data_IF_750184633064
#
_entry.id   IF_750184633064
#
_cell.length_a   1.000
_cell.length_b   1.000
_cell.length_c   1.000
_cell.angle_alpha   90.00
_cell.angle_beta   90.00
_cell.angle_gamma   90.00
#
_symmetry.space_group_name_H-M   'P 1'
#
loop_
_entity.id
_entity.type
_entity.pdbx_description
1 polymer ?
#
# COMPACT_ATOMS: atom_id res chain seq x y z
N UNK A 1 -27.66 -30.31 -5.27
CA UNK A 1 -27.53 -28.70 -4.46
C UNK A 1 -26.94 -28.60 -3.57
N UNK A 2 -26.10 -27.97 -3.20
CA UNK A 2 -24.95 -27.40 -2.26
C UNK A 2 -26.39 -26.22 -1.87
N UNK A 3 -26.76 -26.07 -0.52
CA UNK A 3 -27.36 -25.83 -0.09
C UNK A 3 -26.44 -24.65 0.53
N UNK A 4 -27.44 -23.36 0.09
CA UNK A 4 -26.86 -21.58 0.67
C UNK A 4 -27.37 -21.58 2.08
N UNK A 5 -27.11 -21.08 2.57
CA UNK A 5 -27.80 -20.80 3.81
C UNK A 5 -27.52 -19.45 4.32
N UNK A 6 -28.30 -18.52 4.97
CA UNK A 6 -28.49 -17.25 5.47
C UNK A 6 -26.86 -17.42 6.68
N UNK A 7 -26.04 -16.18 5.99
CA UNK A 7 -24.77 -15.99 6.35
C UNK A 7 -23.97 -16.76 5.91
N UNK A 8 -24.04 -17.48 4.79
CA UNK A 8 -22.93 -18.15 3.89
C UNK A 8 -22.21 -16.99 3.37
N UNK A 9 -20.83 -16.91 2.67
CA UNK A 9 -20.13 -15.64 2.19
C UNK A 9 -20.00 -15.77 0.90
N UNK A 10 -20.01 -15.56 0.06
CA UNK A 10 -20.14 -15.76 -1.60
C UNK A 10 -18.85 -15.06 -2.05
N UNK A 11 -18.15 -15.26 -2.91
CA UNK A 11 -16.34 -14.14 -3.22
C UNK A 11 -16.74 -14.50 -4.62
N UNK A 12 -16.09 -13.76 -5.79
CA UNK A 12 -15.92 -13.79 -6.65
C UNK A 12 -14.56 -14.91 -7.06
N UNK A 13 -15.03 -15.58 -8.35
CA UNK A 13 -13.97 -16.63 -8.54
C UNK A 13 -12.97 -16.26 -9.74
N UNK A 14 -12.95 -14.68 -9.38
CA UNK A 14 -11.64 -14.58 -10.78
C UNK A 14 -10.32 -15.02 -10.01
N UNK A 15 -9.32 -15.76 -10.79
CA UNK A 15 -8.06 -16.63 -10.91
C UNK A 15 -7.25 -15.29 -11.38
N UNK A 16 -5.33 -15.96 -10.54
CA UNK A 16 -5.00 -14.40 -10.94
C UNK A 16 -4.39 -15.42 -12.16
N UNK A 17 -3.91 -14.43 -13.41
CA UNK A 17 -3.34 -14.44 -14.24
C UNK A 17 -2.39 -13.81 -14.74
N UNK A 18 -1.28 -13.59 -15.40
CA UNK A 18 -0.56 -12.26 -16.45
C UNK A 18 -0.84 -12.20 -17.56
N UNK A 19 -0.79 -11.05 -18.02
CA UNK A 19 -1.00 -11.18 -19.51
C UNK A 19 -0.23 -9.80 -20.00
N UNK A 20 -0.06 -9.43 -20.78
CA UNK A 20 0.36 -7.88 -22.01
C UNK A 20 1.51 -8.13 -21.59
N UNK A 21 2.19 -6.84 -21.46
CA UNK A 21 3.93 -6.43 -21.19
C UNK A 21 3.62 -6.11 -18.88
N UNK A 22 3.83 -7.82 -18.92
CA UNK A 22 4.23 -7.48 -17.40
C UNK A 22 3.06 -7.10 -16.57
N UNK A 23 1.93 -7.52 -17.05
CA UNK A 23 0.27 -7.08 -15.91
C UNK A 23 -0.09 -8.46 -15.21
N UNK A 24 -0.69 -8.33 -14.58
CA UNK A 24 -1.17 -9.34 -13.45
C UNK A 24 -2.95 -9.17 -13.24
N UNK A 25 -3.84 -10.01 -13.18
CA UNK A 25 -4.98 -9.77 -12.79
C UNK A 25 -5.60 -10.28 -12.09
N UNK A 26 -5.98 -10.28 -10.79
CA UNK A 26 -6.89 -11.22 -9.93
C UNK A 26 -7.92 -10.35 -8.88
N UNK A 27 -8.68 -11.35 -8.30
CA UNK A 27 -9.33 -10.81 -7.06
C UNK A 27 -8.28 -9.84 -6.56
N UNK A 28 -9.08 -8.91 -4.97
CA UNK A 28 -8.70 -8.70 -4.27
C UNK A 28 -7.44 -8.55 -4.70
N UNK A 29 -6.44 -7.92 -5.34
CA UNK A 29 -4.99 -7.33 -5.29
C UNK A 29 -5.15 -6.33 -3.96
N UNK A 30 -5.89 -5.32 -4.05
CA UNK A 30 -6.42 -4.61 -2.97
C UNK A 30 -6.97 -5.80 -1.64
N UNK A 31 -6.13 -5.96 -0.85
CA UNK A 31 -4.70 -5.84 -0.01
C UNK A 31 -3.90 -7.27 -0.04
N UNK A 32 -4.37 -7.56 -0.87
CA UNK A 32 -2.95 -8.80 -1.43
C UNK A 32 -2.00 -8.89 -1.90
N UNK A 33 -1.63 -7.89 -2.59
CA UNK A 33 -0.39 -7.16 -3.69
C UNK A 33 0.04 -6.75 -2.19
N UNK A 34 -0.01 -5.48 -1.00
CA UNK A 34 0.61 -5.07 0.37
C UNK A 34 0.71 -6.38 0.81
N UNK A 35 0.08 -7.15 1.17
CA UNK A 35 0.30 -8.33 2.29
C UNK A 35 1.51 -9.21 1.40
N UNK A 36 1.79 -9.48 0.04
CA UNK A 36 2.63 -9.88 -0.35
C UNK A 36 3.78 -9.14 -0.31
N UNK A 37 3.87 -7.89 -0.72
CA UNK A 37 4.88 -6.99 -0.25
C UNK A 37 6.12 -7.24 1.16
N UNK A 38 4.87 -7.48 2.03
CA UNK A 38 5.56 -7.77 3.53
C UNK A 38 5.75 -9.01 3.60
N UNK A 39 5.50 -10.27 2.59
CA UNK A 39 5.91 -11.36 2.74
C UNK A 39 7.22 -11.56 2.23
N UNK A 40 7.38 -10.42 0.99
CA UNK A 40 9.20 -10.95 1.02
C UNK A 40 10.01 -9.89 1.30
N UNK A 41 9.36 -9.09 1.97
CA UNK A 41 10.68 -8.61 2.95
C UNK A 41 10.39 -8.99 4.37
N UNK A 42 9.72 -9.71 4.90
CA UNK A 42 10.31 -10.44 5.92
C UNK A 42 10.88 -11.57 5.61
N UNK A 43 11.37 -11.99 4.73
CA UNK A 43 11.99 -13.10 4.10
C UNK A 43 13.61 -12.10 4.23
N UNK A 44 13.13 -10.98 4.08
CA UNK A 44 14.99 -9.94 4.08
C UNK A 44 15.18 -10.46 5.93
N UNK A 45 16.94 -9.93 6.39
CA UNK A 45 16.98 -9.46 7.27
C UNK A 45 17.31 -8.52 7.20
N UNK A 46 17.50 -7.72 8.56
CA UNK A 46 17.04 -6.45 8.57
C UNK A 46 17.68 -6.42 10.39
N UNK A 47 18.73 -5.53 10.84
CA UNK A 47 18.87 -4.68 11.96
C UNK A 47 18.26 -4.06 12.99
N UNK A 48 16.77 -4.06 12.62
CA UNK A 48 15.57 -3.24 13.29
C UNK A 48 15.43 -3.86 14.27
N UNK A 49 14.00 -3.31 14.94
CA UNK A 49 13.05 -3.28 15.80
C UNK A 49 11.76 -3.74 14.99
N UNK A 50 11.25 -4.18 13.91
CA UNK A 50 10.35 -4.70 12.83
C UNK A 50 8.76 -5.48 13.88
N UNK A 51 7.81 -4.83 13.09
CA UNK A 51 6.75 -5.48 13.63
C UNK A 51 5.65 -5.67 11.78
N UNK A 52 5.70 -6.75 11.68
CA UNK A 52 5.26 -6.76 10.27
C UNK A 52 3.59 -7.44 10.80
N UNK A 53 2.46 -6.19 10.69
CA UNK A 53 1.24 -6.56 10.77
C UNK A 53 0.66 -6.75 9.80
N UNK A 54 0.15 -7.53 9.47
CA UNK A 54 -1.73 -7.82 8.74
C UNK A 54 -2.57 -7.25 9.31
N UNK A 55 -3.72 -6.62 8.87
CA UNK A 55 -4.74 -6.00 9.61
C UNK A 55 -5.88 -6.98 8.99
N UNK A 56 -6.51 -6.70 9.82
CA UNK A 56 -8.42 -6.93 9.19
C UNK A 56 -9.21 -5.93 9.38
N UNK A 57 -10.28 -5.91 8.80
CA UNK A 57 -11.15 -5.27 8.10
C UNK A 57 -10.72 -3.69 7.67
N UNK A 58 -9.57 -3.55 7.21
CA UNK A 58 -9.35 -1.98 6.19
C UNK A 58 -10.80 -1.70 5.73
N UNK A 59 -11.24 -2.34 4.98
CA UNK A 59 -12.22 -2.13 3.77
C UNK A 59 -13.53 -1.12 4.71
N UNK A 60 -13.92 -2.01 6.33
CA UNK A 60 -15.03 -1.25 6.78
C UNK A 60 -14.78 -0.22 7.65
N UNK A 61 -13.71 1.21 7.41
CA UNK A 61 -12.93 1.39 8.47
C UNK A 61 -11.53 1.17 9.52
N UNK A 62 -10.62 0.70 8.65
CA UNK A 62 -9.76 0.73 9.66
C UNK A 62 -9.43 -0.18 10.62
N UNK A 63 -10.21 -1.11 10.83
CA UNK A 63 -10.69 -1.56 12.35
C UNK A 63 -9.33 -2.49 13.19
N UNK A 64 -9.21 -3.16 12.18
CA UNK A 64 -7.77 -3.78 12.63
C UNK A 64 -6.28 -2.84 13.10
N UNK A 65 -6.03 -1.79 12.49
CA UNK A 65 -4.95 -1.33 12.41
C UNK A 65 -4.58 -0.29 13.74
N UNK A 66 -6.15 0.21 14.30
CA UNK A 66 -6.63 0.84 15.73
C UNK A 66 -5.83 0.13 16.68
N UNK A 67 -6.48 -1.01 17.40
CA UNK A 67 -5.59 -2.09 18.14
C UNK A 67 -4.17 -2.54 18.06
N UNK A 68 -3.84 -3.00 16.82
CA UNK A 68 -2.20 -3.22 16.53
C UNK A 68 -1.78 -1.87 16.72
N UNK A 69 -1.60 -0.83 16.51
CA UNK A 69 -1.05 0.50 16.58
C UNK A 69 -0.79 0.79 18.38
N UNK A 70 -2.09 0.49 18.85
CA UNK A 70 -2.43 0.73 19.88
C UNK A 70 -0.60 0.13 20.86
N UNK A 71 -1.58 -1.54 20.72
CA UNK A 71 -0.32 -2.56 21.04
C UNK A 71 1.09 -2.37 20.48
N UNK A 72 1.36 -2.28 19.60
CA UNK A 72 3.02 -2.08 19.24
C UNK A 72 3.56 -0.71 19.25
N UNK A 73 2.92 0.19 19.34
CA UNK A 73 3.48 1.72 19.56
C UNK A 73 4.74 1.91 18.96
N UNK A 74 4.68 1.60 17.70
CA UNK A 74 5.70 1.99 17.16
C UNK A 74 6.07 3.33 16.99
N UNK A 75 7.46 3.66 16.39
CA UNK A 75 7.55 5.05 16.39
C UNK A 75 7.41 5.48 14.85
N UNK A 76 7.52 4.67 13.65
CA UNK A 76 7.36 4.68 12.39
C UNK A 76 6.41 3.83 12.33
N UNK A 77 5.25 3.58 11.14
CA UNK A 77 4.79 2.96 10.36
C UNK A 77 4.65 3.32 9.03
N UNK A 78 4.86 2.29 8.53
CA UNK A 78 5.12 1.87 6.67
C UNK A 78 3.61 1.44 6.30
N UNK A 79 2.74 2.09 5.61
CA UNK A 79 1.26 1.29 5.52
C UNK A 79 1.69 0.72 4.08
N UNK A 80 1.36 -0.89 3.84
CA UNK A 80 1.61 -1.27 2.34
C UNK A 80 0.18 -1.59 1.82
N UNK A 81 -0.35 -1.34 0.34
CA UNK A 81 -1.52 -1.62 0.38
C UNK A 81 -1.92 -1.03 -1.65
N UNK A 82 -2.87 -1.65 -1.98
CA UNK A 82 -2.73 -1.41 -3.34
C UNK A 82 -4.07 0.00 -3.52
N UNK A 83 -4.07 0.60 -4.29
CA UNK A 83 -4.46 1.92 -4.23
C UNK A 83 -5.13 2.64 -6.02
N UNK A 84 -6.32 3.22 -6.04
CA UNK A 84 -6.89 3.70 -6.94
C UNK A 84 -5.84 4.25 -7.96
N UNK A 85 -6.42 3.60 -9.44
CA UNK A 85 -6.10 4.37 -10.64
C UNK A 85 -6.95 4.26 -11.27
N UNK A 86 -6.70 5.10 -11.80
CA UNK A 86 -8.04 5.92 -13.09
C UNK A 86 -7.74 6.08 -14.49
N UNK A 87 -6.38 5.69 -14.82
CA UNK A 87 -5.97 5.65 -15.94
C UNK A 87 -6.41 4.85 -16.85
N UNK A 88 -7.59 4.43 -17.25
CA UNK A 88 -8.73 3.82 -18.30
C UNK A 88 -8.67 4.45 -19.40
N UNK A 89 -9.19 3.98 -20.80
CA UNK A 89 -9.51 5.23 -21.81
C UNK A 89 -10.82 5.93 -21.09
N UNK A 90 -10.31 6.86 -22.22
CA UNK A 90 -11.51 7.84 -21.91
C UNK A 90 -11.37 8.80 -20.32
N UNK A 91 -10.77 8.38 -19.65
CA UNK A 91 -10.61 9.44 -18.26
C UNK A 91 -9.46 10.29 -19.21
N UNK A 92 -9.61 11.41 -18.78
CA UNK A 92 -8.04 12.88 -18.86
C UNK A 92 -7.90 12.40 -17.87
N UNK A 93 -6.21 12.86 -18.66
CA UNK A 93 -4.87 12.94 -17.54
C UNK A 93 -4.82 13.29 -15.82
N UNK A 94 -5.99 14.50 -16.24
CA UNK A 94 -5.99 14.88 -15.03
C UNK A 94 -6.59 14.55 -13.91
N UNK A 95 -7.09 13.58 -14.11
CA UNK A 95 -8.11 12.86 -12.91
C UNK A 95 -7.34 11.32 -12.76
N UNK A 96 -6.50 11.00 -13.53
CA UNK A 96 -5.63 9.73 -13.15
C UNK A 96 -5.10 9.85 -11.58
N UNK A 97 -5.74 9.38 -10.67
CA UNK A 97 -5.39 9.29 -9.09
C UNK A 97 -3.50 8.89 -9.15
N UNK A 98 -3.33 7.35 -9.83
CA UNK A 98 -2.49 6.94 -10.37
C UNK A 98 -2.16 6.34 -11.29
N UNK A 99 -1.19 5.76 -11.69
CA UNK A 99 -1.34 5.22 -13.46
C UNK A 99 -0.45 4.05 -13.37
N UNK A 100 -0.60 3.00 -13.66
CA UNK A 100 -0.05 1.58 -13.97
C UNK A 100 1.36 1.64 -14.58
N UNK A 101 2.58 1.25 -13.68
CA UNK A 101 3.75 1.45 -14.92
C UNK A 101 4.42 2.31 -14.40
N UNK A 102 4.27 3.07 -13.36
CA UNK A 102 4.56 4.43 -13.59
C UNK A 102 5.20 4.66 -11.70
N UNK A 103 5.11 3.01 -11.10
CA UNK A 103 6.21 3.03 -10.07
C UNK A 103 4.75 3.19 -8.68
N UNK A 104 5.19 2.30 -7.85
CA UNK A 104 4.72 2.81 -6.75
C UNK A 104 4.13 4.17 -5.89
N UNK A 105 3.10 4.12 -5.79
CA UNK A 105 2.37 5.69 -5.27
C UNK A 105 2.77 5.80 -4.09
N UNK A 106 3.46 7.12 -3.59
CA UNK A 106 3.18 7.54 -2.43
C UNK A 106 1.99 8.95 -2.26
N UNK A 107 1.48 8.17 -0.94
CA UNK A 107 0.26 9.17 -0.33
C UNK A 107 0.86 10.62 0.10
N UNK A 108 0.40 11.38 -0.25
CA UNK A 108 0.64 13.18 0.17
C UNK A 108 -0.65 13.43 1.40
N UNK A 109 -1.93 13.21 0.45
CA UNK A 109 -2.87 13.76 1.09
C UNK A 109 -3.81 12.49 1.06
N UNK A 110 -4.82 11.57 1.97
CA UNK A 110 -6.03 11.30 1.73
C UNK A 110 -7.17 12.05 2.43
N UNK A 111 -8.47 11.05 2.65
CA UNK A 111 -9.13 11.42 3.04
C UNK A 111 -9.20 11.71 4.68
N UNK A 112 -8.54 11.03 5.42
CA UNK A 112 -7.98 10.97 6.51
C UNK A 112 -6.92 11.18 7.04
N UNK A 113 -5.95 11.48 6.21
CA UNK A 113 -4.50 11.95 6.90
C UNK A 113 -3.97 12.59 5.50
N UNK A 114 -2.93 13.78 6.16
CA UNK A 114 -2.05 14.68 5.51
C UNK A 114 -0.52 14.32 5.75
N UNK A 115 0.53 13.31 4.71
CA UNK A 115 1.92 12.34 5.32
C UNK A 115 2.12 13.56 6.12
N UNK A 116 3.04 13.13 7.05
CA UNK A 116 3.97 13.85 7.71
C UNK A 116 5.26 14.15 6.70
N UNK A 117 5.48 15.12 6.51
CA UNK A 117 6.20 15.64 5.21
C UNK A 117 7.63 15.49 4.91
N UNK A 118 8.34 15.49 6.45
CA UNK A 118 9.87 14.53 6.48
C UNK A 118 10.00 13.31 6.43
N UNK A 119 8.93 12.68 6.93
CA UNK A 119 8.85 11.26 6.11
C UNK A 119 8.72 11.02 4.99
N UNK A 120 7.51 11.66 4.56
CA UNK A 120 7.36 11.67 2.84
C UNK A 120 8.92 12.15 2.19
N UNK A 121 9.33 13.07 2.23
CA UNK A 121 10.77 13.36 2.35
C UNK A 121 11.96 12.27 1.95
N UNK A 122 12.11 11.87 2.83
CA UNK A 122 12.94 10.69 3.49
C UNK A 122 12.85 9.71 2.42
N UNK A 123 11.59 9.01 2.29
CA UNK A 123 11.33 8.12 1.24
C UNK A 123 11.49 8.38 0.00
N UNK A 124 10.84 9.72 -0.73
CA UNK A 124 11.30 10.19 -2.01
C UNK A 124 13.00 10.40 -2.39
N UNK A 125 13.73 10.86 -0.95
CA UNK A 125 15.15 10.84 -1.24
C UNK A 125 15.72 9.76 -1.65
N UNK A 126 14.88 8.65 -0.65
CA UNK A 126 15.74 6.74 -0.78
C UNK A 126 15.22 6.22 -2.47
N UNK A 127 14.41 6.44 -2.67
CA UNK A 127 14.03 6.12 -3.67
C UNK A 127 14.57 6.95 -5.43
N UNK A 128 15.14 8.37 -4.97
CA UNK A 128 16.02 8.63 -5.61
C UNK A 128 17.20 8.40 -5.86
N UNK A 129 17.83 8.11 -4.29
CA UNK A 129 19.05 7.50 -4.45
C UNK A 129 19.36 6.13 -4.77
N UNK A 130 18.42 5.39 -5.39
CA UNK A 130 18.43 3.72 -5.65
C UNK A 130 17.73 3.57 -6.65
N UNK A 131 17.65 4.68 -7.68
CA UNK A 131 17.02 5.00 -8.64
C UNK A 131 15.63 3.61 -9.42
N UNK A 132 14.76 4.26 -7.88
CA UNK A 132 13.35 3.59 -7.92
C UNK A 132 12.63 4.67 -8.77
N UNK A 133 11.85 4.19 -9.53
CA UNK A 133 10.82 5.23 -9.78
C UNK A 133 9.89 5.46 -9.37
N UNK A 134 8.88 6.12 -8.80
CA UNK A 134 7.80 6.26 -7.98
C UNK A 134 7.02 7.35 -8.69
N UNK A 135 5.61 7.30 -8.17
CA UNK A 135 4.66 8.56 -8.29
C UNK A 135 3.70 9.17 -6.95
N UNK A 136 3.54 10.52 -7.08
CA UNK A 136 2.56 10.79 -6.08
C UNK A 136 1.22 10.86 -6.52
N UNK A 137 0.46 10.14 -5.32
CA UNK A 137 -1.09 10.12 -5.61
C UNK A 137 -1.47 11.11 -5.86
N UNK A 138 -2.63 11.32 -6.95
CA UNK A 138 -3.31 12.36 -7.25
C UNK A 138 -4.44 13.03 -6.56
N UNK A 139 -5.09 12.36 -5.67
CA UNK A 139 -7.00 12.22 -5.11
C UNK A 139 -6.58 12.43 -3.59
N UNK A 140 -8.02 13.05 -3.21
CA UNK A 140 -7.69 13.04 -1.91
C UNK A 140 -9.03 12.05 -1.21
N UNK A 141 -9.47 11.40 -2.15
CA UNK A 141 -10.72 10.45 -1.94
C UNK A 141 -9.94 8.93 -1.02
N UNK A 142 -10.84 8.34 -0.79
CA UNK A 142 -10.56 7.32 -0.36
C UNK A 142 -9.22 7.21 1.19
N UNK A 143 -8.99 6.68 1.79
CA UNK A 143 -7.85 6.19 3.02
C UNK A 143 -7.24 5.07 3.21
N UNK A 144 -6.76 4.63 3.89
CA UNK A 144 -5.92 3.32 4.07
C UNK A 144 -5.68 3.42 6.15
N UNK A 145 -5.29 2.50 6.34
CA UNK A 145 -4.53 1.97 7.67
C UNK A 145 -3.91 3.33 8.58
N UNK A 146 -2.93 3.60 7.75
CA UNK A 146 -2.06 5.12 8.19
C UNK A 146 -3.26 6.28 8.83
N UNK A 147 -4.60 6.49 8.19
CA UNK A 147 -5.51 6.97 8.80
C UNK A 147 -6.00 6.72 10.28
N UNK A 148 -6.06 5.43 10.80
CA UNK A 148 -5.74 5.12 12.01
C UNK A 148 -4.81 5.05 13.21
N UNK A 149 -3.70 4.38 12.28
CA UNK A 149 -2.32 4.23 13.09
C UNK A 149 -1.71 5.41 13.70
N UNK A 150 -2.10 6.53 12.55
CA UNK A 150 -1.28 8.30 13.43
C UNK A 150 -2.02 8.43 14.27
N UNK A 151 -2.93 8.59 14.64
CA UNK A 151 -3.98 9.02 15.67
C UNK A 151 -3.76 8.15 16.70
N UNK A 152 -2.79 7.31 16.28
CA UNK A 152 -3.05 6.73 18.14
C UNK A 152 -2.56 7.24 18.93
N UNK A 153 -2.31 6.92 20.52
CA UNK A 153 -1.63 7.23 21.56
C UNK A 153 -0.80 8.91 20.87
N UNK A 154 0.17 9.43 21.42
CA UNK A 154 0.66 10.89 20.87
C UNK A 154 0.75 10.91 19.51
N UNK A 155 0.22 10.27 19.05
CA UNK A 155 0.55 10.31 17.12
C UNK A 155 1.85 9.41 16.93
N UNK A 156 1.82 9.10 15.79
CA UNK A 156 2.68 8.03 14.89
C UNK A 156 3.07 8.68 13.82
N UNK A 157 4.15 9.06 13.30
CA UNK A 157 4.63 9.04 12.29
C UNK A 157 4.82 7.99 11.02
N UNK A 158 3.93 8.36 10.04
CA UNK A 158 3.56 7.32 8.86
C UNK A 158 3.67 7.37 7.79
N UNK A 159 3.70 6.92 6.83
CA UNK A 159 2.58 6.75 5.16
C UNK A 159 2.90 5.80 4.41
N UNK A 160 2.32 6.25 3.66
CA UNK A 160 1.59 5.19 2.74
C UNK A 160 2.31 4.77 1.23
N UNK A 161 2.55 3.54 0.93
CA UNK A 161 3.81 3.18 0.01
C UNK A 161 2.23 2.11 -0.88
N UNK A 162 1.52 2.79 -1.70
CA UNK A 162 0.92 1.82 -2.61
C UNK A 162 0.87 1.26 -4.00
N UNK A 163 0.77 -0.09 -4.53
CA UNK A 163 0.83 -0.37 -5.89
C UNK A 163 -0.34 -0.13 -6.17
N UNK A 164 -0.36 0.93 -7.84
CA UNK A 164 -1.74 1.17 -8.20
C UNK A 164 -2.16 -0.43 -9.04
N UNK A 165 -3.82 -0.09 -8.79
CA UNK A 165 -4.68 -0.92 -9.02
C UNK A 165 -5.51 -0.38 -9.83
N UNK A 166 -5.85 -0.82 -10.68
CA UNK A 166 -7.21 -0.44 -11.81
C UNK A 166 -8.17 -1.80 -11.35
N UNK A 167 -9.25 -0.90 -11.59
CA UNK A 167 -10.38 -1.35 -11.11
C UNK A 167 -10.13 -2.03 -9.73
N UNK A 168 -9.80 -1.65 -8.91
CA UNK A 168 -9.58 -1.66 -7.50
C UNK A 168 -11.59 -1.78 -6.77
N UNK A 169 -11.52 -3.05 -6.17
CA UNK A 169 -13.08 -3.08 -5.82
C UNK A 169 -13.51 -3.94 -6.53
N UNK A 170 -13.24 -4.54 -7.65
CA UNK A 170 -13.94 -4.88 -8.69
C UNK A 170 -13.58 -6.71 -8.57
N UNK A 171 -14.18 -7.52 -9.31
CA UNK A 171 -14.12 -8.62 -9.27
C UNK A 171 -13.18 -9.17 -9.82
N UNK A 172 -12.22 -8.68 -11.04
CA UNK A 172 -11.15 -8.10 -11.41
C UNK A 172 -10.41 -7.13 -11.00
N UNK A 173 -8.90 -7.30 -10.43
CA UNK A 173 -8.13 -6.00 -10.63
C UNK A 173 -6.94 -6.01 -11.65
N UNK A 174 -6.53 -5.25 -11.63
CA UNK A 174 -5.08 -5.36 -12.40
C UNK A 174 -3.90 -4.43 -11.97
N UNK A 175 -2.52 -5.11 -11.74
CA UNK A 175 -1.46 -4.32 -11.67
C UNK A 175 -0.36 -4.44 -12.60
N UNK A 176 0.64 -3.65 -12.62
CA UNK A 176 2.13 -3.76 -13.03
C UNK A 176 2.73 -4.62 -11.98
N UNK A 177 3.59 -6.00 -12.43
CA UNK A 177 4.17 -6.27 -11.71
C UNK A 177 6.23 -5.22 -11.75
N UNK A 178 5.62 -4.44 -12.70
CA UNK A 178 7.23 -3.42 -12.17
C UNK A 178 6.66 -2.69 -10.92
N UNK A 179 5.72 -2.06 -10.82
CA UNK A 179 5.06 -1.35 -9.96
C UNK A 179 5.13 -2.20 -7.89
N UNK A 180 4.77 -3.65 -8.59
CA UNK A 180 4.67 -4.26 -7.34
C UNK A 180 6.07 -4.70 -7.29
N UNK A 181 7.29 -4.86 -8.11
CA UNK A 181 8.44 -5.33 -7.19
C UNK A 181 9.45 -3.67 -7.39
N UNK A 182 8.71 -2.68 -8.07
CA UNK A 182 9.20 -1.25 -7.62
C UNK A 182 8.68 -0.85 -6.06
N UNK A 183 7.70 -1.22 -6.14
CA UNK A 183 7.15 -1.38 -4.04
C UNK A 183 8.05 -2.12 -3.18
N UNK A 184 8.42 -3.47 -3.40
CA UNK A 184 9.22 -3.85 -2.56
C UNK A 184 10.53 -3.43 -2.41
N UNK A 185 11.58 -3.14 -3.89
CA UNK A 185 12.65 -2.49 -3.25
C UNK A 185 12.75 -1.68 -2.68
N UNK A 186 11.61 -0.24 -2.53
CA UNK A 186 11.52 0.80 -2.18
C UNK A 186 11.20 0.87 -0.32
N UNK A 187 10.60 -0.03 -0.68
CA UNK A 187 10.17 -0.74 1.41
C UNK A 187 11.60 -0.83 2.13
N UNK A 188 12.22 -1.88 0.96
CA UNK A 188 13.31 -2.34 1.72
C UNK A 188 14.56 -1.48 1.65
N UNK A 189 14.65 -0.70 0.52
CA UNK A 189 15.54 0.51 0.84
C UNK A 189 15.36 1.42 1.55
N UNK A 190 14.12 1.72 2.42
CA UNK A 190 13.51 2.33 3.32
C UNK A 190 14.31 2.17 4.49
N UNK A 191 14.20 0.48 4.70
CA UNK A 191 14.21 -0.17 5.66
C UNK A 191 15.83 0.18 6.00
N UNK A 192 16.31 -0.33 4.87
CA UNK A 192 17.72 -0.92 4.72
C UNK A 192 18.81 1.06 5.59
N UNK A 193 17.79 2.45 4.68
CA UNK A 193 18.09 3.41 5.29
C UNK A 193 18.35 3.72 6.89
N UNK A 194 17.27 3.33 7.36
CA UNK A 194 16.82 3.49 8.87
C UNK A 194 17.82 2.41 9.42
N UNK A 195 18.46 1.36 9.76
CA UNK A 195 19.63 0.60 9.56
C UNK A 195 20.86 1.66 10.06
N UNK A 196 20.73 2.42 8.62
CA UNK A 196 22.13 3.32 8.74
C UNK A 196 21.57 4.82 9.71
N UNK A 197 21.00 5.06 10.70
CA UNK A 197 20.36 5.17 11.38
C UNK A 197 19.55 6.98 10.49
N UNK A 198 18.55 6.13 9.32
CA UNK A 198 18.38 7.28 8.62
C UNK A 198 16.90 8.78 8.42
N UNK A 199 16.30 8.26 9.48
CA UNK A 199 15.48 9.60 9.50
C UNK A 199 15.14 9.67 11.13
N UNK A 200 15.32 10.70 11.81
CA UNK A 200 15.12 11.62 13.17
C UNK A 200 13.94 12.53 12.82
N UNK A 201 12.97 12.40 13.23
CA UNK A 201 11.95 13.19 12.89
C UNK A 201 11.79 14.24 14.04
#
# INVERSE_FOLDING_TARGET
MEHVELGDIAVFATEFATFGERCAKAKSFDDRVGCSVLVETIKKNFDLNLVFAFTVQEEIGLRGATPAAYRVSPDYAIVIEGTVCSDVAGTPEQFHATQVGHGPALSVVDAKTIAHRGFLDHIRQVAQQNDITYQLRRTIGGSNDIGAIHLTKEGIIGAAISVPTRYIHAPSQVISMDDYEGAIALVEAVLRRFEQGGFIG
#
